data_IF_132760162685
#
_entry.id   IF_132760162685
#
_cell.length_a   1.000
_cell.length_b   1.000
_cell.length_c   1.000
_cell.angle_alpha   90.00
_cell.angle_beta   90.00
_cell.angle_gamma   90.00
#
_symmetry.space_group_name_H-M   'P 1'
#
loop_
_entity.id
_entity.type
_entity.pdbx_description
1 polymer ?
#
# COMPACT_ATOMS: atom_id res chain seq x y z
N UNK A 1 3.90 11.61 -32.48
CA UNK A 1 3.04 10.40 -31.45
C UNK A 1 3.95 9.95 -30.40
N UNK A 2 3.38 10.86 -29.25
CA UNK A 2 3.92 10.02 -28.01
C UNK A 2 2.64 8.79 -27.44
N UNK A 3 3.13 7.58 -27.36
CA UNK A 3 2.87 6.41 -27.44
C UNK A 3 3.61 6.05 -25.84
N UNK A 4 2.94 5.83 -25.34
CA UNK A 4 3.46 4.84 -23.56
C UNK A 4 3.33 6.52 -22.42
N UNK A 5 2.37 5.97 -21.62
CA UNK A 5 2.58 5.95 -20.52
C UNK A 5 0.77 5.73 -19.92
N UNK A 6 0.51 4.36 -20.57
CA UNK A 6 -0.42 3.59 -20.57
C UNK A 6 -0.16 2.83 -18.90
N UNK A 7 -0.55 3.79 -17.72
CA UNK A 7 -0.71 2.93 -16.77
C UNK A 7 -2.22 3.94 -16.00
N UNK A 8 -2.98 3.17 -16.77
CA UNK A 8 -4.70 3.55 -16.42
C UNK A 8 -4.59 3.03 -14.73
N UNK A 9 -3.84 3.97 -14.01
CA UNK A 9 -3.70 3.64 -12.74
C UNK A 9 -4.93 3.71 -11.92
N UNK A 10 -6.07 2.81 -11.97
CA UNK A 10 -7.25 2.86 -11.47
C UNK A 10 -7.00 2.31 -9.88
N UNK A 11 -6.25 2.87 -9.10
CA UNK A 11 -6.56 3.08 -7.70
C UNK A 11 -7.36 4.00 -7.21
N UNK A 12 -8.72 3.65 -6.63
CA UNK A 12 -9.33 3.90 -6.14
C UNK A 12 -8.81 5.84 -4.96
N UNK A 13 -9.86 6.26 -5.19
CA UNK A 13 -9.61 7.49 -4.20
C UNK A 13 -8.67 6.91 -3.04
N UNK A 14 -9.36 6.37 -2.56
CA UNK A 14 -8.75 5.32 -0.86
C UNK A 14 -7.92 4.95 -1.19
N UNK A 15 -7.69 4.00 -2.09
CA UNK A 15 -6.08 3.54 -1.91
C UNK A 15 -4.79 4.57 -2.07
N UNK A 16 -5.16 5.88 -3.63
CA UNK A 16 -4.76 6.71 -3.22
C UNK A 16 -3.93 8.01 -1.79
N UNK A 17 -5.22 7.98 -1.08
CA UNK A 17 -4.75 8.44 0.45
C UNK A 17 -4.08 7.90 1.00
N UNK A 18 -4.90 6.65 0.92
CA UNK A 18 -3.67 5.47 2.02
C UNK A 18 -2.22 5.21 1.81
N UNK A 19 -2.12 5.46 0.58
CA UNK A 19 -0.64 5.60 0.19
C UNK A 19 0.40 6.91 0.22
N UNK A 20 -0.69 8.01 0.16
CA UNK A 20 0.14 9.56 0.11
C UNK A 20 0.30 9.04 1.88
N UNK A 21 -0.97 8.84 2.69
CA UNK A 21 -0.27 8.51 4.13
C UNK A 21 1.14 7.97 4.75
N UNK A 22 0.48 6.55 3.98
CA UNK A 22 1.92 5.92 4.37
C UNK A 22 2.97 5.53 4.14
N UNK A 23 3.36 6.48 2.78
CA UNK A 23 4.72 6.72 2.17
C UNK A 23 5.10 7.36 2.98
N UNK A 24 4.60 8.45 3.38
CA UNK A 24 5.79 9.45 4.55
C UNK A 24 6.30 8.70 5.28
N UNK A 25 5.47 7.82 6.23
CA UNK A 25 5.83 7.20 7.53
C UNK A 25 6.50 5.64 7.07
N UNK A 26 6.11 5.21 6.02
CA UNK A 26 7.44 4.39 5.59
C UNK A 26 8.32 4.50 4.75
N UNK A 27 8.46 5.52 4.52
CA UNK A 27 9.81 5.89 3.90
C UNK A 27 11.02 6.21 4.62
N UNK A 28 10.25 6.57 5.82
CA UNK A 28 11.13 6.94 6.91
C UNK A 28 11.91 5.69 7.66
N UNK A 29 10.45 4.42 7.49
CA UNK A 29 10.95 3.38 8.27
C UNK A 29 11.76 2.65 7.23
N UNK A 30 11.84 2.87 6.28
CA UNK A 30 11.76 1.88 5.21
C UNK A 30 10.48 0.67 5.13
N UNK A 31 9.39 0.26 5.49
CA UNK A 31 8.79 -0.49 5.89
C UNK A 31 7.59 0.14 6.17
N UNK A 32 6.51 -0.40 5.95
CA UNK A 32 4.52 -0.52 6.25
C UNK A 32 4.44 -2.02 6.84
N UNK A 33 3.15 -1.63 7.59
CA UNK A 33 3.33 -3.11 8.14
C UNK A 33 1.43 -3.25 7.54
N UNK A 34 0.70 -3.96 8.16
CA UNK A 34 -0.48 -4.19 7.48
C UNK A 34 -1.12 -4.10 8.23
N UNK A 35 -1.14 -3.99 9.77
CA UNK A 35 -1.90 -2.80 10.92
C UNK A 35 -1.73 -1.32 10.12
N UNK A 36 -0.97 -0.59 10.38
CA UNK A 36 -0.75 0.52 9.80
C UNK A 36 -1.74 0.58 8.12
N UNK A 37 -1.84 -0.21 7.42
CA UNK A 37 -2.36 -0.72 6.24
C UNK A 37 -4.20 -0.34 6.78
N UNK A 38 -4.30 -0.97 7.59
CA UNK A 38 -5.72 -1.12 8.27
C UNK A 38 -6.10 -0.09 8.96
N UNK A 39 -5.22 0.29 9.53
CA UNK A 39 -5.71 1.60 10.61
C UNK A 39 -6.24 2.95 9.48
N UNK A 40 -4.90 3.04 8.13
CA UNK A 40 -5.49 4.06 7.66
C UNK A 40 -6.75 3.69 7.05
N UNK A 41 -7.48 2.58 6.49
CA UNK A 41 -8.22 2.25 5.57
C UNK A 41 -9.38 2.24 7.19
N UNK A 42 -9.33 2.15 8.12
CA UNK A 42 -10.18 2.22 9.08
C UNK A 42 -10.84 1.29 9.53
N UNK A 43 -12.18 0.97 9.43
CA UNK A 43 -13.07 -0.06 9.97
C UNK A 43 -12.93 -1.13 8.41
N UNK A 44 -12.48 -0.11 6.88
CA UNK A 44 -12.63 -1.30 5.84
C UNK A 44 -11.36 -2.23 6.16
N UNK A 45 -11.35 -3.53 6.10
CA UNK A 45 -10.44 -4.64 6.04
C UNK A 45 -10.27 -4.26 4.76
N UNK A 46 -9.19 -3.92 4.25
CA UNK A 46 -8.63 -4.29 3.08
C UNK A 46 -9.09 -6.25 2.67
N UNK A 47 -9.57 -5.48 1.13
CA UNK A 47 -9.86 -7.17 0.52
C UNK A 47 -8.32 -7.78 0.15
N UNK A 48 -7.97 -9.27 0.06
CA UNK A 48 -6.19 -9.54 -0.72
C UNK A 48 -6.29 -8.69 -2.66
N UNK A 49 -7.28 -8.45 -2.76
CA UNK A 49 -6.67 -7.86 -3.90
C UNK A 49 -6.18 -6.29 -3.68
N UNK A 50 -7.14 -6.09 -2.78
CA UNK A 50 -6.80 -4.11 -2.41
C UNK A 50 -5.07 -4.18 -1.96
N UNK A 51 -4.75 -5.71 -1.17
CA UNK A 51 -3.28 -5.50 -0.25
C UNK A 51 -2.38 -5.80 -1.19
N UNK A 52 -2.82 -6.94 -2.39
CA UNK A 52 -1.49 -6.88 -3.42
C UNK A 52 -1.25 -5.41 -4.81
N UNK A 53 -2.66 -5.06 -4.60
CA UNK A 53 -1.64 -3.73 -5.37
C UNK A 53 -1.25 -2.68 -4.22
N UNK A 54 -1.96 -2.77 -2.84
CA UNK A 54 -0.81 -2.05 -2.13
C UNK A 54 0.69 -2.16 -2.05
N UNK A 55 0.99 -3.94 -1.65
CA UNK A 55 2.59 -3.90 -1.63
C UNK A 55 3.09 -3.42 -2.76
N UNK A 56 2.45 -3.90 -4.27
CA UNK A 56 3.18 -3.56 -5.55
C UNK A 56 3.85 -2.48 -5.38
N UNK A 57 2.73 -1.13 -5.10
CA UNK A 57 2.92 0.16 -5.10
C UNK A 57 4.02 0.46 -4.52
N UNK A 58 4.05 -0.31 -2.79
CA UNK A 58 5.19 0.00 -2.29
C UNK A 58 6.46 -0.51 -2.25
N UNK A 59 6.51 -1.75 -2.92
CA UNK A 59 7.66 -2.32 -3.80
C UNK A 59 8.36 -0.90 -4.95
N UNK A 60 7.39 -0.55 -5.01
CA UNK A 60 7.99 0.17 -6.77
C UNK A 60 8.57 1.49 -5.87
N UNK A 61 8.40 2.00 -4.44
CA UNK A 61 8.61 2.86 -3.92
C UNK A 61 10.13 2.16 -3.13
N UNK A 62 10.34 1.16 -3.11
CA UNK A 62 11.65 1.24 -2.28
C UNK A 62 10.80 0.66 -0.77
N UNK A 63 9.31 0.64 -0.59
CA UNK A 63 8.68 0.45 0.56
C UNK A 63 8.93 -0.95 1.32
N UNK A 64 8.85 -1.61 1.83
CA UNK A 64 8.52 -2.84 2.38
C UNK A 64 7.57 -3.38 2.90
N UNK A 65 6.60 -4.42 2.83
CA UNK A 65 5.08 -4.18 3.60
C UNK A 65 5.38 -5.46 4.36
N UNK A 66 5.44 -5.35 5.55
CA UNK A 66 5.49 -6.60 6.77
C UNK A 66 3.82 -6.82 6.95
N UNK A 67 4.09 -8.51 7.48
CA UNK A 67 2.40 -8.56 8.40
C UNK A 67 3.58 -8.40 9.53
N UNK A 68 2.15 -7.90 10.14
CA UNK A 68 2.51 -7.73 11.56
C UNK A 68 2.35 -9.35 12.44
N UNK A 69 3.13 -10.03 12.48
CA UNK A 69 3.70 -11.14 13.07
C UNK A 69 3.03 -11.51 14.15
N UNK A 70 1.12 -11.35 14.31
CA UNK A 70 0.58 -12.34 15.01
C UNK A 70 0.56 -13.73 15.23
N UNK A 71 1.04 -14.37 14.03
CA UNK A 71 0.83 -15.93 14.11
C UNK A 71 2.28 -17.03 13.76
N UNK A 72 3.26 -16.73 15.14
CA UNK A 72 3.69 -17.54 15.70
C UNK A 72 2.51 -18.84 15.86
N UNK A 73 2.81 -19.76 14.83
CA UNK A 73 2.57 -21.68 14.63
C UNK A 73 1.39 -21.78 15.26
#
# INVERSE_FOLDING_TARGET
MNTANKSDNEFSSVEKKLIKELVSDGREKGFVTIDEINESLGDETPSPEQLEKIFNIFAEMDIEVIEYEGTKK
#
